data_IF_551937292944
#
_entry.id   IF_551937292944
#
_cell.length_a   1.000
_cell.length_b   1.000
_cell.length_c   1.000
_cell.angle_alpha   90.00
_cell.angle_beta   90.00
_cell.angle_gamma   90.00
#
_symmetry.space_group_name_H-M   'P 1'
#
loop_
_entity.id
_entity.type
_entity.pdbx_description
1 polymer ?
#
# COMPACT_ATOMS: atom_id res chain seq x y z
N UNK A 1 17.37 10.74 10.03
CA UNK A 1 17.09 9.28 9.11
C UNK A 1 15.78 8.87 9.23
N UNK A 2 15.18 8.32 8.12
CA UNK A 2 13.79 7.81 8.05
C UNK A 2 14.06 6.34 7.53
N UNK A 3 13.19 5.49 7.19
CA UNK A 3 13.24 3.91 7.43
C UNK A 3 12.13 3.44 6.56
N UNK A 4 11.89 3.36 5.90
CA UNK A 4 10.52 2.61 4.68
C UNK A 4 10.44 0.91 5.20
N UNK A 5 9.23 0.34 5.84
CA UNK A 5 9.45 -1.20 6.23
C UNK A 5 8.58 -1.66 5.09
N UNK A 6 9.53 -2.54 3.81
CA UNK A 6 8.73 -3.13 2.94
C UNK A 6 7.91 -4.25 3.33
N UNK A 7 6.95 -4.73 3.84
CA UNK A 7 6.34 -5.70 4.07
C UNK A 7 7.09 -6.58 5.15
N UNK A 8 7.69 -6.31 6.70
CA UNK A 8 8.13 -6.74 7.53
C UNK A 8 7.84 -8.16 7.85
N UNK A 9 8.65 -9.10 7.82
CA UNK A 9 8.29 -11.03 7.88
C UNK A 9 8.31 -11.36 9.18
N UNK A 10 7.65 -11.72 9.64
CA UNK A 10 6.73 -12.45 10.97
C UNK A 10 7.58 -13.28 11.38
N UNK A 11 8.36 -14.02 11.14
CA UNK A 11 8.72 -15.57 11.14
C UNK A 11 9.98 -15.54 12.32
N UNK A 12 10.53 -14.06 12.18
CA UNK A 12 11.59 -14.01 12.93
C UNK A 12 10.95 -12.93 14.62
N UNK A 13 10.12 -12.86 14.29
CA UNK A 13 9.55 -12.19 15.67
C UNK A 13 8.25 -12.62 16.39
N UNK A 14 7.70 -13.91 16.17
CA UNK A 14 6.58 -14.62 16.72
C UNK A 14 6.95 -14.64 18.20
N UNK A 15 7.78 -14.99 18.46
CA UNK A 15 8.47 -14.54 20.15
C UNK A 15 7.62 -13.83 21.40
N UNK A 16 7.78 -12.69 20.70
CA UNK A 16 7.01 -11.33 21.55
C UNK A 16 7.78 -10.45 22.15
N UNK A 17 9.25 -10.59 21.36
CA UNK A 17 10.52 -10.04 21.85
C UNK A 17 10.26 -8.70 20.88
N UNK A 18 9.36 -7.77 20.91
CA UNK A 18 9.51 -6.51 19.70
C UNK A 18 10.59 -6.02 19.87
N UNK A 19 11.82 -5.79 20.59
CA UNK A 19 12.91 -5.07 20.81
C UNK A 19 13.78 -5.00 19.88
N UNK A 20 13.51 -6.33 19.05
CA UNK A 20 14.17 -6.85 17.38
C UNK A 20 13.38 -6.66 16.25
N UNK A 21 12.03 -6.19 16.29
CA UNK A 21 11.38 -5.36 14.92
C UNK A 21 11.69 -4.40 15.08
N UNK A 22 11.55 -3.73 13.73
CA UNK A 22 11.40 -2.74 13.02
C UNK A 22 11.14 -1.90 13.84
N UNK A 23 10.67 -0.89 14.72
CA UNK A 23 9.58 0.10 15.20
C UNK A 23 9.90 1.20 15.35
N UNK A 24 8.78 1.85 15.53
CA UNK A 24 8.92 3.59 15.54
C UNK A 24 9.95 4.34 16.17
N UNK A 25 11.27 3.44 17.26
CA UNK A 25 12.02 4.36 17.71
C UNK A 25 13.38 4.09 17.13
N UNK A 26 13.64 3.33 16.00
CA UNK A 26 14.35 2.83 15.00
C UNK A 26 14.95 4.57 13.92
N UNK A 27 13.90 5.48 13.87
CA UNK A 27 14.04 6.56 13.09
C UNK A 27 13.36 7.30 13.17
N UNK A 28 14.03 9.20 12.60
CA UNK A 28 12.85 10.07 13.00
C UNK A 28 11.21 9.93 12.16
N UNK A 29 11.56 8.82 11.13
CA UNK A 29 10.31 8.69 10.92
C UNK A 29 10.21 7.09 10.08
N UNK A 30 9.25 6.33 10.66
CA UNK A 30 9.28 4.62 9.84
C UNK A 30 7.90 4.66 9.16
N UNK A 31 7.69 4.83 7.72
CA UNK A 31 6.54 4.52 7.47
C UNK A 31 6.66 2.75 6.98
N UNK A 32 5.87 1.75 7.45
CA UNK A 32 5.71 0.27 6.75
C UNK A 32 4.60 0.07 6.03
N UNK A 33 4.73 -0.70 4.90
CA UNK A 33 3.73 -0.87 3.47
C UNK A 33 3.08 -2.33 3.60
N UNK A 34 2.59 -2.60 4.26
CA UNK A 34 1.93 -4.26 4.20
C UNK A 34 0.98 -4.96 3.55
N UNK A 35 1.29 -6.19 2.51
CA UNK A 35 1.30 -6.71 1.76
C UNK A 35 1.00 -7.98 1.94
N UNK A 36 1.27 -8.47 2.72
CA UNK A 36 1.39 -10.41 3.45
C UNK A 36 0.60 -9.88 4.79
N UNK A 37 0.42 -9.39 4.86
CA UNK A 37 0.09 -8.97 6.68
C UNK A 37 -0.66 -10.41 7.55
N UNK A 38 -0.47 -10.92 8.23
CA UNK A 38 -0.72 -12.16 9.53
C UNK A 38 -0.31 -13.40 8.39
N UNK A 39 0.35 -13.25 7.51
CA UNK A 39 0.95 -14.27 6.63
C UNK A 39 2.19 -14.68 6.58
N UNK A 40 2.79 -13.67 5.98
CA UNK A 40 4.12 -13.82 5.68
C UNK A 40 5.08 -12.72 6.26
N UNK A 41 3.83 -11.46 6.29
CA UNK A 41 4.50 -10.16 6.64
C UNK A 41 3.54 -10.01 8.55
N UNK A 42 4.42 -9.12 9.11
CA UNK A 42 3.65 -8.75 10.31
C UNK A 42 2.18 -7.87 10.32
N UNK A 43 1.11 -8.39 11.05
CA UNK A 43 0.26 -8.07 11.20
C UNK A 43 0.08 -6.33 12.49
N UNK A 44 0.48 -6.27 12.97
CA UNK A 44 0.32 -5.20 14.31
C UNK A 44 0.93 -3.87 13.39
N UNK A 45 0.74 -2.85 13.87
CA UNK A 45 1.48 -1.53 13.64
C UNK A 45 2.60 -1.25 14.27
N UNK A 46 4.10 -1.14 13.33
CA UNK A 46 4.75 -0.90 13.66
C UNK A 46 5.87 0.31 13.65
N UNK A 47 5.15 0.92 12.61
CA UNK A 47 5.88 2.48 12.54
C UNK A 47 5.22 3.46 13.25
N UNK A 48 5.61 4.51 12.29
CA UNK A 48 5.13 5.95 12.99
C UNK A 48 3.74 6.39 11.53
N UNK A 49 3.81 5.41 10.19
CA UNK A 49 2.60 5.30 9.62
C UNK A 49 2.55 4.06 8.65
N UNK A 50 1.68 3.26 9.42
CA UNK A 50 1.28 2.19 8.57
C UNK A 50 0.30 1.98 7.43
N UNK A 51 0.70 1.29 6.42
CA UNK A 51 -0.30 1.17 5.07
C UNK A 51 -0.41 -0.21 4.52
N UNK A 52 -1.88 -0.29 4.79
CA UNK A 52 -2.46 -1.50 4.45
C UNK A 52 -3.07 -2.01 3.25
N UNK A 53 -2.07 -1.93 2.29
CA UNK A 53 -2.84 -1.82 0.57
C UNK A 53 -3.54 -3.23 0.35
N UNK A 54 -4.46 -3.29 0.12
CA UNK A 54 -6.00 -3.69 -0.70
C UNK A 54 -6.34 -4.65 1.07
N UNK A 55 -6.03 -4.27 2.37
CA UNK A 55 -6.37 -4.48 3.45
C UNK A 55 -5.19 -5.49 3.96
N UNK A 56 -4.09 -5.25 3.45
CA UNK A 56 -2.61 -5.62 4.06
C UNK A 56 -1.97 -6.85 3.36
N UNK A 57 -3.20 -8.30 2.73
CA UNK A 57 -2.72 -9.53 3.12
C UNK A 57 -3.51 -10.07 1.86
N UNK A 58 -4.59 -9.86 0.64
CA UNK A 58 -3.99 -10.18 -0.38
C UNK A 58 -4.09 -9.43 -1.46
N UNK A 59 -3.14 -9.26 -2.39
CA UNK A 59 -3.02 -8.58 -3.66
C UNK A 59 -3.17 -8.66 -4.69
N UNK A 60 -4.00 -7.87 -5.50
CA UNK A 60 -4.75 -8.04 -7.04
C UNK A 60 -4.10 -8.52 -7.46
N UNK A 61 -3.96 -9.45 -8.61
CA UNK A 61 -3.13 -10.15 -9.53
C UNK A 61 -2.36 -11.32 -8.84
N UNK A 62 -2.51 -11.74 -7.71
CA UNK A 62 -1.70 -12.45 -7.17
C UNK A 62 -2.24 -13.77 -6.78
N UNK A 63 -3.37 -13.96 -7.21
CA UNK A 63 -4.36 -15.35 -6.85
C UNK A 63 -3.89 -16.14 -8.40
N UNK A 64 -3.48 -17.34 -7.41
CA UNK A 64 -2.33 -18.96 -8.39
C UNK A 64 -3.07 -19.94 -7.89
N UNK A 65 -3.08 -21.00 -8.40
CA UNK A 65 -3.54 -22.65 -8.35
C UNK A 65 -2.50 -23.19 -7.15
N UNK A 66 -1.02 -22.51 -6.84
CA UNK A 66 -0.20 -22.79 -5.89
C UNK A 66 0.12 -22.07 -4.53
N UNK A 67 -0.48 -22.22 -3.68
CA UNK A 67 -0.73 -21.72 -2.10
C UNK A 67 0.54 -21.10 -2.07
N UNK A 68 1.86 -21.63 -1.78
CA UNK A 68 2.99 -20.93 -1.84
C UNK A 68 3.21 -19.72 -3.05
N UNK A 69 3.00 -19.81 -4.37
CA UNK A 69 3.01 -18.69 -5.11
C UNK A 69 2.19 -17.54 -4.82
N UNK A 70 1.06 -17.72 -4.47
CA UNK A 70 0.28 -17.16 -4.04
C UNK A 70 0.81 -15.99 -2.99
N UNK A 71 1.09 -16.75 -1.67
CA UNK A 71 1.61 -15.88 -0.77
C UNK A 71 3.05 -15.12 -0.44
N UNK A 72 3.82 -15.98 -1.29
CA UNK A 72 4.79 -15.23 -1.84
C UNK A 72 4.70 -14.08 -2.97
N UNK A 73 3.79 -14.11 -3.62
CA UNK A 73 3.33 -12.65 -5.17
C UNK A 73 2.86 -11.73 -3.45
N UNK A 74 2.02 -12.18 -2.83
CA UNK A 74 0.96 -11.09 -1.86
C UNK A 74 2.72 -10.47 -1.03
N UNK A 75 3.28 -11.20 -0.61
CA UNK A 75 4.43 -10.55 0.07
C UNK A 75 5.53 -10.01 -0.60
N UNK A 76 6.06 -10.25 -1.74
CA UNK A 76 6.67 -9.60 -2.57
C UNK A 76 6.05 -8.23 -3.09
N UNK A 77 4.81 -8.46 -3.44
CA UNK A 77 4.04 -6.92 -4.08
C UNK A 77 4.34 -5.49 -3.64
N UNK A 78 4.63 -5.46 -2.15
CA UNK A 78 5.45 -4.40 -2.10
C UNK A 78 6.20 -4.17 -2.57
N UNK A 79 6.98 -4.47 -2.93
CA UNK A 79 8.78 -4.13 -4.22
C UNK A 79 7.95 -3.20 -5.33
N UNK A 80 6.89 -3.59 -6.30
CA UNK A 80 6.21 -3.26 -7.23
C UNK A 80 5.88 -2.11 -6.90
N UNK A 81 5.29 -2.11 -5.83
CA UNK A 81 4.37 -0.71 -5.58
C UNK A 81 5.32 0.63 -4.88
N UNK A 82 6.09 0.15 -3.78
CA UNK A 82 7.22 0.69 -3.75
C UNK A 82 8.05 2.03 -5.04
N UNK A 83 9.02 0.97 -5.61
CA UNK A 83 8.94 1.61 -7.69
C UNK A 83 8.04 2.53 -8.25
N UNK A 84 7.28 2.02 -8.57
CA UNK A 84 6.10 2.90 -9.00
C UNK A 84 5.45 4.23 -7.82
N UNK A 85 5.41 3.78 -7.02
CA UNK A 85 5.35 5.32 -6.01
C UNK A 85 6.24 6.39 -6.80
N UNK A 86 7.77 6.05 -6.54
CA UNK A 86 9.04 6.93 -7.22
C UNK A 86 8.54 7.65 -8.36
N UNK A 87 8.02 7.05 -9.37
CA UNK A 87 7.72 7.26 -10.41
C UNK A 87 6.14 7.69 -11.17
N UNK A 88 5.19 7.33 -10.02
CA UNK A 88 4.05 7.63 -10.65
C UNK A 88 3.42 9.21 -10.44
N UNK A 89 2.79 9.70 -11.69
CA UNK A 89 1.99 11.02 -11.48
C UNK A 89 0.92 10.78 -11.18
N UNK A 90 0.24 9.76 -10.87
CA UNK A 90 -0.81 9.62 -10.32
C UNK A 90 -0.90 9.31 -8.54
N UNK A 91 0.15 8.85 -8.17
CA UNK A 91 0.34 8.23 -6.73
C UNK A 91 -0.55 7.39 -6.22
N UNK A 92 -0.05 6.77 -4.88
CA UNK A 92 -0.38 5.92 -3.88
C UNK A 92 -1.36 6.22 -3.10
N UNK A 93 -2.79 6.57 -2.93
CA UNK A 93 -3.44 7.67 -2.17
C UNK A 93 -3.95 6.81 -1.27
N UNK A 94 -3.57 7.14 0.25
CA UNK A 94 -4.04 6.35 1.33
C UNK A 94 -4.92 7.03 2.09
N UNK A 95 -6.26 6.49 2.74
CA UNK A 95 -6.97 6.98 3.97
C UNK A 95 -6.68 6.55 5.04
N UNK A 96 -7.10 7.95 6.41
CA UNK A 96 -6.83 7.49 7.75
C UNK A 96 -7.93 6.33 7.58
N UNK A 97 -7.84 5.34 8.57
CA UNK A 97 -9.12 4.58 8.96
C UNK A 97 -8.58 3.89 10.29
N UNK A 98 -9.18 3.41 11.19
CA UNK A 98 -9.01 2.81 12.70
C UNK A 98 -8.84 1.62 12.73
N UNK A 99 -8.93 0.64 11.91
CA UNK A 99 -9.42 -0.61 11.79
C UNK A 99 -9.42 -1.21 10.41
N UNK A 100 -8.91 -2.81 10.20
CA UNK A 100 -9.61 -3.14 8.94
C UNK A 100 -11.09 -3.31 8.62
N UNK A 101 -11.79 -3.89 9.81
CA UNK A 101 -12.98 -4.15 10.04
C UNK A 101 -13.19 -2.75 8.95
N UNK A 102 -13.56 -1.53 9.96
CA UNK A 102 -14.06 -0.23 9.07
C UNK A 102 -13.65 -0.07 7.80
N UNK A 103 -12.30 -0.24 7.31
CA UNK A 103 -11.97 -0.26 6.33
C UNK A 103 -12.62 -0.95 5.36
N UNK A 104 -13.33 -2.45 5.35
CA UNK A 104 -13.80 -3.62 4.41
C UNK A 104 -15.60 -3.08 4.52
N UNK A 105 -15.90 -2.32 5.45
CA UNK A 105 -17.11 -2.55 5.42
C UNK A 105 -17.56 -0.51 4.94
N UNK A 106 -16.62 -0.01 4.42
CA UNK A 106 -16.38 1.45 3.83
C UNK A 106 -17.10 2.44 4.93
N UNK A 107 -16.81 2.35 6.05
CA UNK A 107 -16.94 3.41 6.69
C UNK A 107 -16.11 4.81 6.72
N UNK A 108 -14.87 4.10 6.39
CA UNK A 108 -13.67 5.11 6.14
C UNK A 108 -13.96 5.99 5.42
N UNK A 109 -14.18 7.42 5.62
CA UNK A 109 -14.49 8.55 4.69
C UNK A 109 -13.81 9.45 5.53
N UNK A 110 -12.94 9.69 4.34
CA UNK A 110 -12.18 10.88 5.30
C UNK A 110 -12.23 12.27 3.63
N UNK A 111 -12.11 13.01 4.11
CA UNK A 111 -11.99 14.29 3.82
C UNK A 111 -11.29 14.37 2.86
N UNK A 112 -11.14 14.99 1.55
CA UNK A 112 -9.72 15.40 0.25
C UNK A 112 -8.47 15.98 1.18
N UNK A 113 -8.37 16.71 1.89
CA UNK A 113 -6.95 16.65 2.86
C UNK A 113 -6.90 15.53 3.56
N UNK A 114 -7.44 14.80 3.98
CA UNK A 114 -6.72 13.68 4.64
C UNK A 114 -6.22 12.46 3.93
N UNK A 115 -6.24 12.58 2.50
CA UNK A 115 -5.79 11.69 1.76
C UNK A 115 -4.00 11.60 1.82
N UNK A 116 -3.42 11.08 2.24
CA UNK A 116 -1.80 10.98 1.63
C UNK A 116 -1.00 9.87 0.88
N UNK A 117 -0.06 10.32 0.36
CA UNK A 117 0.32 9.39 -0.61
C UNK A 117 1.28 8.37 -0.15
N UNK A 118 1.52 6.82 -0.39
CA UNK A 118 2.36 6.27 0.42
C UNK A 118 3.14 6.33 -0.56
N UNK A 119 4.34 5.41 0.17
CA UNK A 119 5.84 5.53 -0.75
C UNK A 119 6.85 6.58 -0.87
N UNK A 120 7.13 7.10 -1.62
CA UNK A 120 8.94 7.79 -1.17
C UNK A 120 8.24 9.14 -0.85
N UNK A 121 6.69 9.65 -1.42
CA UNK A 121 6.39 10.93 -0.73
C UNK A 121 6.22 11.35 0.20
N UNK A 122 5.95 9.93 0.93
CA UNK A 122 4.83 9.90 2.51
C UNK A 122 5.22 10.76 2.99
N UNK A 123 4.51 11.71 3.66
CA UNK A 123 5.00 12.93 4.28
C UNK A 123 5.35 12.57 5.78
N UNK A 124 6.42 12.97 6.32
CA UNK A 124 7.20 12.96 7.30
C UNK A 124 6.31 13.05 8.71
N UNK A 125 5.43 13.78 8.70
CA UNK A 125 4.24 13.72 9.81
C UNK A 125 3.16 12.75 10.02
N UNK A 126 3.09 12.28 8.66
CA UNK A 126 2.17 11.07 9.16
C UNK A 126 2.25 10.17 9.94
N UNK A 127 0.79 10.28 10.96
CA UNK A 127 0.87 9.15 12.23
C UNK A 127 -0.58 8.32 11.92
N UNK A 128 -0.43 7.11 11.97
CA UNK A 128 -1.40 6.24 12.49
C UNK A 128 -1.58 5.11 11.05
N UNK A 129 -2.55 4.94 11.04
CA UNK A 129 -2.82 3.66 10.25
C UNK A 129 -3.57 4.31 9.18
N UNK A 130 -3.30 3.64 8.09
CA UNK A 130 -3.60 4.16 6.29
C UNK A 130 -3.69 3.14 5.66
N UNK A 131 -4.98 2.96 4.67
CA UNK A 131 -5.75 2.08 3.49
C UNK A 131 -6.04 2.36 2.46
N UNK A 132 -5.15 1.51 1.35
CA UNK A 132 -5.44 1.98 0.15
C UNK A 132 -5.92 0.77 -1.22
N UNK A 133 -6.56 0.83 -1.99
CA UNK A 133 -6.27 0.08 -3.57
C UNK A 133 -5.97 0.50 -4.10
N UNK A 134 -5.16 -0.95 -4.93
CA UNK A 134 -4.28 -0.61 -5.88
C UNK A 134 -5.21 -1.94 -7.32
N UNK A 135 -4.70 -1.36 -8.40
CA UNK A 135 -5.00 -2.39 -9.68
C UNK A 135 -4.06 -4.22 -9.69
N UNK A 136 -4.25 -4.78 -10.32
CA UNK A 136 -3.72 -6.00 -10.32
C UNK A 136 -2.50 -5.89 -11.48
N UNK A 137 -2.50 -5.03 -11.88
CA UNK A 137 -1.48 -4.74 -13.08
C UNK A 137 -1.19 -3.46 -13.36
N UNK A 138 0.30 -3.12 -13.76
CA UNK A 138 0.93 -1.70 -13.86
C UNK A 138 -0.09 -1.16 -14.79
N UNK A 139 0.02 0.43 -14.72
CA UNK A 139 0.16 0.77 -13.57
C UNK A 139 -0.89 0.50 -12.71
N UNK A 140 -0.19 0.61 -10.84
CA UNK A 140 -0.89 -0.25 -9.80
C UNK A 140 -1.73 0.77 -9.36
N UNK A 141 -0.63 2.32 -9.43
CA UNK A 141 -1.26 3.53 -8.47
C UNK A 141 -2.88 3.61 -9.26
N UNK A 142 -3.68 4.49 -9.07
CA UNK A 142 -5.16 4.46 -9.09
C UNK A 142 -5.51 5.60 -9.25
N UNK A 143 -4.12 7.10 -8.40
CA UNK A 143 -4.65 8.60 -8.24
C UNK A 143 -5.86 8.59 -7.18
N UNK A 144 -5.14 10.02 -6.67
CA UNK A 144 -6.95 10.40 -6.22
C UNK A 144 -7.84 10.16 -6.12
N UNK A 145 -8.68 9.42 -5.25
CA UNK A 145 -10.03 9.22 -5.57
C UNK A 145 -11.49 10.00 -5.45
N UNK A 146 -11.11 11.98 -4.83
CA UNK A 146 -11.64 12.42 -5.43
C UNK A 146 -11.91 13.12 -7.11
N UNK A 147 -10.55 12.85 -7.48
CA UNK A 147 -9.94 13.59 -8.75
C UNK A 147 -9.93 12.43 -10.22
N UNK A 148 -10.83 12.90 -11.02
CA UNK A 148 -11.05 12.18 -12.54
C UNK A 148 -9.76 11.91 -13.37
N UNK A 149 -9.75 11.01 -13.21
CA UNK A 149 -8.65 10.88 -14.47
C UNK A 149 -8.74 11.66 -15.59
N UNK A 150 -7.73 12.36 -15.89
CA UNK A 150 -7.25 13.36 -17.38
C UNK A 150 -8.42 12.51 -18.09
N UNK A 151 -9.22 12.78 -18.81
CA UNK A 151 -10.01 12.16 -19.79
C UNK A 151 -8.34 12.16 -21.11
N UNK A 152 -8.10 10.77 -21.24
CA UNK A 152 -7.60 10.76 -22.86
C UNK A 152 -8.91 11.44 -23.83
N UNK A 153 -8.26 12.34 -24.14
CA UNK A 153 -9.01 12.59 -25.41
C UNK A 153 -8.74 11.52 -26.44
N UNK A 154 -9.76 10.34 -26.63
CA UNK A 154 -9.85 9.23 -27.85
C UNK A 154 -10.32 10.34 -28.98
N UNK A 155 -9.23 11.26 -29.84
CA UNK A 155 -9.02 10.88 -31.11
C UNK A 155 -9.80 10.09 -32.15
N UNK A 156 -11.08 10.32 -32.28
CA UNK A 156 -11.31 8.93 -33.64
C UNK A 156 -10.18 8.72 -34.32
N UNK A 157 -9.62 7.40 -34.66
CA UNK A 157 -9.18 6.69 -35.04
C UNK A 157 -10.10 5.96 -36.64
N UNK A 158 -10.63 6.80 -36.88
CA UNK A 158 -11.51 6.43 -38.17
C UNK A 158 -11.11 6.99 -39.19
N UNK A 159 -11.02 6.21 -40.36
CA UNK A 159 -10.25 6.51 -42.08
C UNK A 159 -8.91 6.10 -42.02
N UNK A 160 -8.51 5.00 -42.63
CA UNK A 160 -7.90 4.76 -43.82
C UNK A 160 -7.60 3.36 -44.13
N UNK A 161 -8.22 2.93 -44.44
CA UNK A 161 -8.37 2.02 -45.34
C UNK A 161 -9.28 2.03 -46.76
N UNK A 162 -8.93 2.73 -47.51
CA UNK A 162 -8.94 2.73 -49.19
C UNK A 162 -7.76 2.40 -49.75
#
# INVERSE_FOLDING_TARGET
>A
MIVSGLDPTIFFYMNGNRSRDLDETDAHFVDIIHTGAGILGQWGPNGHADFYVNGGSSQPGCASTSILRTLSCDHTKVTPYYIESITTKSGFWAAPCPNLFSYIIGLCRPEDDEWIPMGEDTPHTARGIFYLSTNGHKPYARGHPGKKPPQKNRKQSFYRQY
#
